data_IF_307592205499
#
_entry.id   IF_307592205499
#
_cell.length_a   1.000
_cell.length_b   1.000
_cell.length_c   1.000
_cell.angle_alpha   90.00
_cell.angle_beta   90.00
_cell.angle_gamma   90.00
#
_symmetry.space_group_name_H-M   'P 1'
#
loop_
_entity.id
_entity.type
_entity.pdbx_description
1 polymer ?
#
# COMPACT_ATOMS: atom_id res chain seq x y z
N UNK A 1 -7.65 -83.48 39.15
CA UNK A 1 -6.71 -83.92 38.77
C UNK A 1 -5.88 -83.46 37.26
N UNK A 2 -4.63 -82.83 37.43
CA UNK A 2 -3.68 -82.41 36.91
C UNK A 2 -3.78 -80.89 36.37
N UNK A 3 -3.40 -80.56 36.43
CA UNK A 3 -2.40 -79.19 35.80
C UNK A 3 -1.92 -79.61 34.33
N UNK A 4 -1.55 -78.15 33.92
CA UNK A 4 -0.59 -78.02 33.21
C UNK A 4 -0.56 -76.46 32.85
N UNK A 5 0.61 -75.74 33.76
CA UNK A 5 1.14 -74.51 33.61
C UNK A 5 1.56 -74.22 32.15
N UNK A 6 1.32 -73.25 31.97
CA UNK A 6 2.35 -72.56 30.87
C UNK A 6 2.24 -71.63 30.56
N UNK A 7 3.37 -70.90 31.28
CA UNK A 7 4.32 -69.94 31.24
C UNK A 7 4.80 -69.46 29.53
N UNK A 8 4.25 -68.10 29.51
CA UNK A 8 4.72 -67.65 28.02
C UNK A 8 5.05 -66.05 28.51
N UNK A 9 6.31 -65.58 28.68
CA UNK A 9 6.57 -64.27 28.50
C UNK A 9 6.54 -63.37 27.03
N UNK A 10 6.17 -62.63 26.90
CA UNK A 10 6.04 -62.10 25.61
C UNK A 10 6.73 -60.41 25.59
N UNK A 11 8.34 -60.20 24.88
CA UNK A 11 8.57 -58.99 25.20
C UNK A 11 7.60 -57.95 24.09
N UNK A 12 7.92 -57.06 25.56
CA UNK A 12 6.81 -55.32 24.94
C UNK A 12 7.91 -54.73 23.75
N UNK A 13 6.86 -54.10 22.68
CA UNK A 13 8.09 -53.51 21.57
C UNK A 13 8.40 -52.18 22.17
N UNK A 14 9.76 -51.82 22.06
CA UNK A 14 10.35 -51.13 22.49
C UNK A 14 9.43 -49.15 22.07
N UNK A 15 8.92 -48.61 23.01
CA UNK A 15 8.01 -47.27 22.87
C UNK A 15 8.41 -46.12 22.61
N UNK A 16 10.14 -46.16 22.21
CA UNK A 16 11.29 -45.04 22.49
C UNK A 16 11.08 -44.48 20.91
N UNK A 17 10.99 -45.13 19.87
CA UNK A 17 11.54 -44.80 18.57
C UNK A 17 9.92 -43.93 17.81
N UNK A 18 8.80 -44.17 18.41
CA UNK A 18 7.45 -43.41 18.18
C UNK A 18 7.62 -42.20 19.02
N UNK A 19 7.74 -41.67 19.77
CA UNK A 19 7.51 -41.03 20.71
C UNK A 19 8.46 -39.80 20.15
N UNK A 20 10.13 -40.32 19.77
CA UNK A 20 10.90 -39.39 19.31
C UNK A 20 10.63 -38.76 17.63
N UNK A 21 9.81 -39.86 16.82
CA UNK A 21 9.36 -39.06 15.75
C UNK A 21 8.23 -38.53 16.25
N UNK A 22 7.19 -38.73 16.83
CA UNK A 22 5.90 -37.48 16.89
C UNK A 22 6.10 -36.04 17.29
N UNK A 23 7.44 -36.12 18.35
CA UNK A 23 7.78 -34.38 19.09
C UNK A 23 8.71 -33.80 17.75
N UNK A 24 9.71 -34.27 17.01
CA UNK A 24 10.22 -33.61 16.27
C UNK A 24 9.23 -32.98 15.10
N UNK A 25 7.93 -33.66 14.79
CA UNK A 25 7.02 -33.61 14.14
C UNK A 25 6.10 -32.25 14.15
N UNK A 26 5.96 -32.41 15.55
CA UNK A 26 5.31 -31.49 16.52
C UNK A 26 6.22 -29.57 16.47
N UNK A 27 7.54 -30.21 17.01
CA UNK A 27 7.95 -28.95 16.70
C UNK A 27 8.20 -28.18 15.22
N UNK A 28 8.14 -28.88 14.09
CA UNK A 28 8.47 -28.42 12.84
C UNK A 28 6.84 -27.63 12.25
N UNK A 29 5.65 -28.03 13.19
CA UNK A 29 4.38 -27.14 12.71
C UNK A 29 4.30 -25.85 13.22
N UNK A 30 5.14 -25.75 14.48
CA UNK A 30 5.44 -24.73 15.56
C UNK A 30 6.26 -23.52 14.29
N UNK A 31 6.67 -23.31 13.66
CA UNK A 31 7.82 -22.58 12.69
C UNK A 31 7.10 -21.68 11.43
N UNK A 32 5.67 -22.18 11.08
CA UNK A 32 4.71 -22.52 9.74
C UNK A 32 4.16 -20.95 10.50
N UNK A 33 3.74 -20.76 11.52
CA UNK A 33 2.84 -19.73 12.19
C UNK A 33 2.83 -18.15 12.40
N UNK A 34 4.33 -18.14 11.84
CA UNK A 34 5.03 -16.32 11.76
C UNK A 34 4.52 -15.33 10.84
N UNK A 35 3.62 -15.72 10.00
CA UNK A 35 3.58 -14.59 8.62
C UNK A 35 1.41 -14.01 9.03
N UNK A 36 1.35 -13.43 9.90
CA UNK A 36 -0.14 -12.82 10.31
C UNK A 36 0.28 -11.84 9.52
N UNK A 37 -0.38 -11.95 7.81
CA UNK A 37 -1.10 -10.26 6.90
C UNK A 37 -2.14 -10.13 7.45
N UNK A 38 -1.30 -8.41 8.23
CA UNK A 38 -2.55 -7.70 8.34
C UNK A 38 -3.20 -7.00 7.37
N UNK A 39 -4.30 -6.88 6.55
CA UNK A 39 -4.80 -6.33 6.03
C UNK A 39 -4.58 -4.73 6.29
N UNK A 40 -4.23 -3.73 5.63
CA UNK A 40 -4.68 -2.45 5.71
C UNK A 40 -5.93 -1.84 6.29
N UNK A 41 -6.81 -2.32 5.58
CA UNK A 41 -8.26 -2.18 5.94
C UNK A 41 -8.83 -2.82 6.89
N UNK A 42 -8.26 -3.87 7.68
CA UNK A 42 -9.26 -4.28 8.80
C UNK A 42 -9.36 -3.27 9.84
N UNK A 43 -10.66 -3.33 10.05
CA UNK A 43 -11.13 -2.58 11.39
C UNK A 43 -10.80 -3.09 12.25
N UNK A 44 -9.79 -2.91 13.15
CA UNK A 44 -9.55 -3.74 14.49
C UNK A 44 -10.76 -3.18 15.54
N UNK A 45 -11.47 -4.23 16.31
CA UNK A 45 -12.03 -4.01 17.11
C UNK A 45 -10.93 -3.16 18.29
N UNK A 46 -10.74 -2.20 18.14
CA UNK A 46 -10.06 -1.67 19.61
C UNK A 46 -10.39 -2.12 20.90
N UNK A 47 -9.70 -3.28 21.49
CA UNK A 47 -10.10 -3.11 23.14
C UNK A 47 -9.73 -2.71 23.66
N UNK A 48 -9.34 -1.66 23.13
CA UNK A 48 -8.52 0.13 23.97
C UNK A 48 -9.10 0.82 23.82
N UNK A 49 -10.15 1.19 24.74
CA UNK A 49 -10.78 2.66 24.82
C UNK A 49 -9.62 3.59 24.99
N UNK A 50 -9.93 4.67 23.65
CA UNK A 50 -9.24 5.29 23.55
C UNK A 50 -8.23 5.37 21.74
N UNK A 51 -7.66 4.35 21.08
CA UNK A 51 -6.96 4.12 20.13
C UNK A 51 -7.89 4.51 19.16
N UNK A 52 -7.63 5.40 18.19
CA UNK A 52 -8.09 5.65 17.20
C UNK A 52 -7.33 4.71 15.73
N UNK A 53 -7.89 4.36 15.27
CA UNK A 53 -7.71 3.34 14.18
C UNK A 53 -6.61 4.23 12.88
N UNK A 54 -6.03 3.78 12.33
CA UNK A 54 -5.12 3.78 11.32
C UNK A 54 -5.73 4.88 10.17
N UNK A 55 -7.24 3.62 10.52
CA UNK A 55 -7.71 4.26 8.92
C UNK A 55 -8.33 5.71 9.42
N UNK A 56 -8.73 5.48 10.72
CA UNK A 56 -9.68 6.54 11.30
C UNK A 56 -8.77 8.28 11.28
N UNK A 57 -7.47 7.76 11.62
CA UNK A 57 -6.77 9.25 11.57
C UNK A 57 -6.52 9.34 9.90
N UNK A 58 -6.34 8.24 9.41
CA UNK A 58 -6.50 8.64 8.00
C UNK A 58 -7.46 9.53 7.55
N UNK A 59 -8.77 9.41 7.47
CA UNK A 59 -10.08 10.09 7.21
C UNK A 59 -10.02 11.11 7.98
N UNK A 60 -9.55 11.46 8.97
CA UNK A 60 -9.32 13.11 9.26
C UNK A 60 -8.07 13.56 9.07
N UNK A 61 -7.32 12.70 8.19
CA UNK A 61 -6.18 13.52 7.81
C UNK A 61 -6.94 14.54 6.72
N UNK A 62 -5.96 16.20 6.95
CA UNK A 62 -6.37 16.81 5.35
C UNK A 62 -5.34 16.82 4.74
N UNK A 63 -5.76 17.06 3.45
CA UNK A 63 -4.77 17.42 2.82
C UNK A 63 -4.56 19.10 2.07
N UNK A 64 -3.57 20.18 1.75
CA UNK A 64 -3.74 21.21 1.60
C UNK A 64 -4.11 21.45 0.09
N UNK A 65 -4.54 22.74 -0.02
CA UNK A 65 -5.05 23.15 -1.29
C UNK A 65 -3.82 23.20 -2.26
N UNK A 66 -3.53 22.90 -3.36
CA UNK A 66 -2.61 23.13 -4.88
C UNK A 66 -3.09 23.72 -5.90
N UNK A 67 -2.24 24.90 -6.48
CA UNK A 67 -2.73 25.76 -7.33
C UNK A 67 -2.86 24.92 -9.24
N UNK A 68 -2.45 23.66 -9.27
CA UNK A 68 -2.41 23.35 -10.50
C UNK A 68 -3.62 22.14 -10.58
N UNK A 69 -3.90 21.99 -12.54
CA UNK A 69 -5.13 21.23 -12.28
C UNK A 69 -4.34 19.70 -12.12
N UNK A 70 -3.16 19.36 -12.41
CA UNK A 70 -2.56 17.84 -12.06
C UNK A 70 -2.34 17.82 -10.80
N UNK A 71 -2.05 18.53 -9.80
CA UNK A 71 -1.77 18.58 -8.42
C UNK A 71 -3.15 18.98 -7.87
N UNK A 72 -4.43 19.00 -8.49
CA UNK A 72 -5.75 19.14 -7.88
C UNK A 72 -6.20 17.28 -8.31
N UNK A 73 -6.20 16.97 -9.40
CA UNK A 73 -6.28 15.33 -9.37
C UNK A 73 -5.66 14.66 -8.57
N UNK A 74 -4.06 14.87 -8.25
CA UNK A 74 -3.20 14.02 -7.03
C UNK A 74 -4.36 14.37 -5.63
N UNK A 75 -4.55 15.65 -5.47
CA UNK A 75 -4.96 15.67 -3.95
C UNK A 75 -6.33 15.17 -3.94
N UNK A 76 -6.66 15.20 -5.27
CA UNK A 76 -8.60 14.54 -4.85
C UNK A 76 -8.80 13.40 -5.11
N UNK A 77 -7.61 12.57 -5.72
CA UNK A 77 -7.32 10.79 -5.48
C UNK A 77 -7.04 10.24 -4.39
N UNK A 78 -6.11 11.33 -3.57
CA UNK A 78 -5.35 11.06 -2.47
C UNK A 78 -6.64 11.25 -1.12
N UNK A 79 -7.41 12.36 -0.97
CA UNK A 79 -8.56 12.52 -0.02
C UNK A 79 -9.84 11.38 -0.35
N UNK A 80 -9.72 11.29 -1.59
CA UNK A 80 -10.84 9.82 -1.83
C UNK A 80 -10.11 8.59 -1.42
N UNK A 81 -8.97 8.16 -1.63
CA UNK A 81 -8.46 7.06 -1.27
C UNK A 81 -7.88 7.33 0.09
N UNK A 82 -8.48 8.12 1.12
CA UNK A 82 -8.20 8.11 2.42
C UNK A 82 -9.66 8.12 3.04
N UNK A 83 -10.68 9.06 2.52
CA UNK A 83 -11.69 9.28 3.07
C UNK A 83 -13.27 8.85 2.61
N UNK A 84 -12.65 8.43 1.24
CA UNK A 84 -14.01 8.37 0.40
C UNK A 84 -14.42 9.37 -0.26
N UNK A 85 -13.37 10.85 -0.28
CA UNK A 85 -13.83 12.05 -0.90
C UNK A 85 -14.52 12.85 0.27
N UNK A 86 -14.87 12.63 1.47
CA UNK A 86 -15.60 13.57 2.62
C UNK A 86 -14.66 14.65 3.26
N UNK A 87 -15.23 15.80 2.97
CA UNK A 87 -14.24 16.08 3.99
C UNK A 87 -14.58 16.88 5.58
N UNK A 88 -13.18 16.39 6.39
CA UNK A 88 -13.61 16.15 7.48
C UNK A 88 -12.52 17.27 7.65
N UNK A 89 -13.46 18.30 7.90
CA UNK A 89 -12.80 19.71 9.08
C UNK A 89 -11.99 19.45 9.93
N UNK A 90 -10.82 19.51 10.62
CA UNK A 90 -10.18 19.76 11.45
C UNK A 90 -9.05 18.23 12.06
N UNK A 91 -8.71 17.50 11.07
CA UNK A 91 -7.70 16.50 11.79
C UNK A 91 -6.32 16.90 12.03
N UNK A 92 -5.44 16.31 13.25
CA UNK A 92 -4.57 15.99 13.99
C UNK A 92 -3.68 16.38 13.13
N UNK A 93 -3.91 15.63 11.90
CA UNK A 93 -2.79 16.40 11.21
C UNK A 93 -3.20 16.51 9.63
N UNK A 94 -1.89 17.23 8.57
CA UNK A 94 -2.13 17.62 7.78
C UNK A 94 -0.95 17.09 6.52
N UNK A 95 -1.49 17.14 5.43
CA UNK A 95 -0.31 17.18 3.80
C UNK A 95 -0.39 18.11 3.53
N UNK A 96 1.06 18.36 2.92
CA UNK A 96 1.13 19.10 1.75
C UNK A 96 1.90 18.60 0.86
N UNK A 97 1.86 19.16 -0.58
CA UNK A 97 2.17 18.63 -1.87
C UNK A 97 2.79 19.09 -2.78
N UNK A 98 3.78 18.69 -3.44
CA UNK A 98 4.24 19.59 -4.62
C UNK A 98 4.47 18.66 -5.67
N UNK A 99 3.51 18.83 -6.85
CA UNK A 99 3.52 17.65 -8.12
C UNK A 99 4.11 18.37 -9.15
N UNK A 100 4.92 17.69 -9.73
CA UNK A 100 5.41 17.92 -10.99
C UNK A 100 5.08 16.75 -12.33
N UNK A 101 4.85 17.43 -13.32
CA UNK A 101 5.00 16.50 -14.13
C UNK A 101 5.32 16.96 -15.52
N UNK A 102 6.19 15.90 -16.38
CA UNK A 102 6.77 16.07 -17.36
C UNK A 102 6.84 15.13 -18.36
N UNK A 103 5.86 15.44 -19.84
CA UNK A 103 5.98 14.29 -20.91
C UNK A 103 7.38 14.63 -21.71
N UNK A 104 7.68 13.27 -21.97
CA UNK A 104 8.76 12.92 -23.55
C UNK A 104 8.80 12.10 -24.53
N UNK A 105 8.99 12.08 -25.78
CA UNK A 105 8.70 11.46 -26.85
C UNK A 105 9.47 9.86 -26.24
N UNK A 106 9.17 8.62 -26.80
CA UNK A 106 9.68 7.98 -26.55
C UNK A 106 9.53 6.86 -27.69
N UNK A 107 8.68 7.02 -28.48
CA UNK A 107 9.27 6.26 -30.12
C UNK A 107 8.89 7.57 -31.11
N UNK A 108 9.03 7.73 -32.29
CA UNK A 108 8.90 8.23 -33.70
C UNK A 108 9.18 7.81 -34.95
N UNK A 109 8.13 7.82 -35.30
CA UNK A 109 8.53 7.37 -36.64
C UNK A 109 9.80 7.47 -38.05
N UNK A 110 10.14 6.73 -38.47
CA UNK A 110 11.37 6.97 -39.28
C UNK A 110 11.04 7.31 -40.62
N UNK A 111 9.64 7.48 -41.28
CA UNK A 111 9.57 7.98 -42.14
C UNK A 111 8.65 9.52 -42.27
N UNK A 112 8.63 10.14 -40.68
CA UNK A 112 7.81 11.59 -40.91
C UNK A 112 8.57 12.09 -39.65
N UNK A 113 9.17 11.30 -39.18
CA UNK A 113 10.31 12.08 -37.47
C UNK A 113 9.45 12.21 -36.33
N UNK A 114 7.98 11.46 -36.60
CA UNK A 114 6.97 12.30 -36.29
C UNK A 114 6.72 11.58 -34.68
N UNK A 115 6.58 12.06 -33.70
CA UNK A 115 6.46 11.34 -32.14
C UNK A 115 5.47 10.47 -32.84
N UNK A 116 5.08 8.99 -32.16
CA UNK A 116 4.11 8.25 -31.78
C UNK A 116 3.59 7.55 -30.72
N UNK A 117 4.46 7.64 -30.04
CA UNK A 117 4.42 7.81 -28.60
C UNK A 117 5.35 8.47 -27.70
N UNK A 118 4.59 9.01 -26.44
CA UNK A 118 4.91 9.79 -25.19
C UNK A 118 5.00 8.96 -24.48
N UNK A 119 5.76 9.49 -23.06
CA UNK A 119 5.43 8.83 -21.72
C UNK A 119 5.65 10.23 -20.71
N UNK A 120 4.71 10.12 -19.53
CA UNK A 120 4.33 11.08 -18.78
C UNK A 120 4.98 10.73 -17.42
N UNK A 121 6.09 11.57 -16.76
CA UNK A 121 6.61 11.11 -15.70
C UNK A 121 5.71 12.03 -14.48
N UNK A 122 5.29 11.87 -13.54
CA UNK A 122 4.75 12.26 -12.29
C UNK A 122 5.89 12.13 -11.17
N UNK A 123 6.23 13.48 -10.33
CA UNK A 123 6.45 13.56 -9.41
C UNK A 123 6.12 14.50 -8.25
N UNK A 124 5.48 13.38 -7.01
CA UNK A 124 4.77 14.29 -6.25
C UNK A 124 5.63 14.05 -4.64
N UNK A 125 6.55 15.09 -4.06
CA UNK A 125 6.96 15.53 -3.01
C UNK A 125 5.64 15.42 -1.71
N UNK A 126 5.30 14.49 -0.90
CA UNK A 126 4.72 14.82 0.17
C UNK A 126 5.41 15.09 1.53
N UNK A 127 4.89 15.61 2.28
CA UNK A 127 4.84 16.16 3.91
C UNK A 127 4.08 15.55 4.41
N UNK A 128 3.76 15.11 5.60
CA UNK A 128 2.68 15.20 6.72
C UNK A 128 3.34 15.59 7.76
N UNK A 129 2.11 16.51 8.66
CA UNK A 129 2.49 17.28 9.70
C UNK A 129 1.67 17.09 10.48
N UNK A 130 1.93 17.31 12.20
CA UNK A 130 1.17 17.28 12.97
C UNK A 130 0.54 19.35 13.44
N UNK A 131 -0.36 19.21 13.26
CA UNK A 131 -1.44 20.37 12.94
C UNK A 131 -1.19 21.24 14.27
N UNK A 132 -0.93 20.66 15.45
CA UNK A 132 -0.70 21.59 16.77
C UNK A 132 0.86 21.83 16.48
N UNK A 133 1.61 20.91 16.81
CA UNK A 133 3.18 21.38 16.72
C UNK A 133 3.90 22.00 16.22
N UNK A 134 2.77 21.83 14.68
CA UNK A 134 3.76 22.09 13.32
C UNK A 134 4.78 21.16 12.96
N UNK A 135 5.07 19.40 13.29
CA UNK A 135 6.23 18.90 13.44
C UNK A 135 6.15 18.31 12.36
N UNK A 136 7.31 18.10 11.48
CA UNK A 136 6.87 16.81 10.35
C UNK A 136 6.91 15.72 10.53
N UNK A 137 5.96 14.86 10.42
CA UNK A 137 6.29 12.79 10.79
C UNK A 137 6.71 12.33 9.69
N UNK A 138 6.33 12.64 8.39
CA UNK A 138 6.70 11.39 7.25
C UNK A 138 6.64 12.47 6.08
N UNK A 139 8.20 12.22 5.45
CA UNK A 139 8.24 12.87 3.95
C UNK A 139 8.62 12.07 2.85
N UNK A 140 8.48 12.18 1.91
CA UNK A 140 8.92 11.74 0.40
C UNK A 140 8.75 12.04 -0.24
N UNK A 141 8.73 11.16 -1.39
CA UNK A 141 8.80 11.35 -2.97
C UNK A 141 7.91 10.01 -3.60
N UNK A 142 7.04 10.03 -4.62
CA UNK A 142 6.22 9.00 -5.18
C UNK A 142 6.43 9.34 -6.37
N UNK A 143 6.59 8.45 -7.16
CA UNK A 143 6.71 8.91 -9.05
C UNK A 143 5.74 7.71 -9.58
N UNK A 144 5.36 8.03 -10.78
CA UNK A 144 4.42 7.12 -11.77
C UNK A 144 4.33 7.26 -13.00
N UNK A 145 5.09 6.25 -14.09
CA UNK A 145 4.93 6.75 -15.62
C UNK A 145 3.48 6.01 -16.43
N UNK A 146 3.47 7.27 -16.93
CA UNK A 146 2.35 6.80 -18.10
C UNK A 146 2.30 6.85 -19.44
N UNK A 147 2.09 5.77 -19.79
CA UNK A 147 2.61 6.26 -21.43
C UNK A 147 1.19 6.39 -22.11
N UNK A 148 0.85 7.32 -23.01
CA UNK A 148 0.13 7.90 -24.36
C UNK A 148 0.48 7.83 -25.92
N UNK A 149 -0.31 7.55 -26.87
CA UNK A 149 0.19 7.36 -28.06
C UNK A 149 -0.30 8.69 -28.49
N UNK A 150 0.38 9.19 -29.42
CA UNK A 150 0.09 10.59 -30.41
C UNK A 150 -0.39 10.06 -31.91
N UNK A 151 -1.09 10.85 -32.19
CA UNK A 151 -1.70 11.15 -33.40
C UNK A 151 -1.29 12.53 -34.03
N UNK A 152 -1.65 12.70 -35.89
CA UNK A 152 -1.03 14.10 -36.09
C UNK A 152 -2.62 15.34 -35.59
N UNK A 153 -3.74 14.63 -34.76
CA UNK A 153 -4.63 15.07 -34.49
C UNK A 153 -4.27 15.80 -33.10
N UNK A 154 -4.13 16.90 -32.82
CA UNK A 154 -3.98 17.77 -31.84
C UNK A 154 -4.50 17.73 -30.78
N UNK A 155 -5.70 17.49 -30.73
CA UNK A 155 -7.10 17.57 -29.93
C UNK A 155 -7.07 15.85 -29.20
N UNK A 156 -6.80 15.29 -29.90
CA UNK A 156 -7.03 13.71 -29.69
C UNK A 156 -5.13 13.24 -28.62
N UNK A 157 -4.55 14.29 -29.02
CA UNK A 157 -3.20 14.00 -28.22
C UNK A 157 -2.93 14.70 -26.70
N UNK A 158 -3.84 16.26 -26.82
CA UNK A 158 -4.32 16.07 -26.10
C UNK A 158 -4.83 15.58 -24.69
N UNK A 159 -6.14 15.10 -25.35
CA UNK A 159 -7.01 14.29 -24.27
C UNK A 159 -5.76 12.87 -23.87
N UNK A 160 -5.66 12.37 -24.97
CA UNK A 160 -4.55 11.68 -24.12
C UNK A 160 -3.64 11.47 -23.29
N UNK A 161 -3.28 12.96 -23.66
CA UNK A 161 -1.92 13.05 -22.09
C UNK A 161 -2.98 13.17 -21.06
N UNK A 162 -3.93 14.22 -21.11
CA UNK A 162 -4.70 13.92 -19.83
C UNK A 162 -5.34 13.08 -19.00
N UNK A 163 -5.56 12.57 -19.62
CA UNK A 163 -5.61 10.81 -19.62
C UNK A 163 -4.49 10.20 -18.56
N UNK A 164 -3.71 10.08 -19.71
CA UNK A 164 -1.90 9.58 -18.81
C UNK A 164 -1.78 10.35 -17.42
N UNK A 165 -2.68 11.52 -17.34
CA UNK A 165 -2.03 12.51 -16.34
C UNK A 165 -3.00 12.24 -15.15
N UNK A 166 -4.22 11.53 -15.62
CA UNK A 166 -5.00 11.53 -14.40
C UNK A 166 -4.90 9.55 -14.09
N UNK A 167 -4.48 8.92 -14.77
CA UNK A 167 -4.06 7.97 -14.59
C UNK A 167 -2.41 7.57 -13.79
N UNK A 168 -1.61 8.16 -13.86
CA UNK A 168 -0.49 8.88 -12.91
C UNK A 168 -0.65 9.17 -11.86
N UNK A 169 -1.68 10.66 -11.90
CA UNK A 169 -2.20 10.77 -10.35
C UNK A 169 -2.76 10.14 -9.31
N UNK A 170 -3.51 9.03 -9.75
CA UNK A 170 -4.75 7.72 -9.28
C UNK A 170 -3.30 6.65 -8.47
N UNK A 171 -2.27 6.47 -9.30
CA UNK A 171 -1.07 5.76 -9.01
C UNK A 171 -0.18 6.40 -7.92
N UNK A 172 0.09 7.75 -8.15
CA UNK A 172 1.17 8.06 -7.12
C UNK A 172 -0.24 8.37 -5.72
N UNK A 173 -1.76 8.75 -5.85
CA UNK A 173 -2.36 8.89 -4.76
C UNK A 173 -1.97 7.61 -4.01
N UNK A 174 -1.95 6.63 -4.56
CA UNK A 174 -2.15 5.10 -3.79
C UNK A 174 -1.16 5.02 -3.35
N UNK A 175 0.30 4.90 -3.73
CA UNK A 175 1.53 4.97 -3.51
C UNK A 175 1.42 5.86 -1.68
N UNK A 176 1.06 7.41 -2.02
CA UNK A 176 1.21 7.90 -0.69
C UNK A 176 0.81 8.06 0.15
N UNK A 177 -1.07 7.28 0.00
CA UNK A 177 -1.77 6.73 1.03
C UNK A 177 -0.80 5.55 1.86
N UNK A 178 -0.54 4.53 1.34
CA UNK A 178 0.34 3.93 1.56
C UNK A 178 1.28 3.95 3.02
N UNK A 179 2.23 4.80 2.13
CA UNK A 179 3.30 5.98 3.17
C UNK A 179 2.71 6.41 4.31
N UNK A 180 1.84 7.34 3.89
CA UNK A 180 0.80 8.30 5.20
C UNK A 180 0.15 6.98 6.44
N UNK A 181 0.24 5.84 5.64
CA UNK A 181 -0.89 4.95 6.94
C UNK A 181 0.46 3.73 7.62
N UNK A 182 1.41 3.68 7.00
CA UNK A 182 2.82 3.09 7.57
C UNK A 182 3.14 4.49 8.61
N UNK A 183 3.52 5.65 8.46
CA UNK A 183 3.79 6.30 9.10
C UNK A 183 2.95 6.33 10.37
N UNK A 184 1.79 6.29 9.90
CA UNK A 184 0.74 6.63 11.22
C UNK A 184 0.34 5.02 12.08
N UNK A 185 1.00 4.46 11.76
CA UNK A 185 0.94 3.08 12.27
C UNK A 185 2.22 2.84 13.25
N UNK A 186 3.36 3.56 12.60
CA UNK A 186 4.84 3.42 13.58
C UNK A 186 4.91 4.62 14.61
N UNK A 187 3.52 5.46 14.98
CA UNK A 187 3.37 6.56 15.97
C UNK A 187 3.30 5.70 16.99
#
# INVERSE_FOLDING_TARGET
MLLSKFSGSQPLPGKSKTLLGVSLTCVGLFFLAGCTIEPLNASRPSTQIGSQSTQEILAATTVNKVGTRVAQQVRNNLLFAMNGGSLQPGGRYYVVLNVTSKSRSVAVENSSLAPTSSQLAMSVNYEMFERSTRKSITKGVRRSLAGYDRTPQSFANERAKRDAENRAAKDVAIQIRLALAQAIADL
#
